data_IF_669538543806
#
_entry.id   IF_669538543806
#
_cell.length_a   1.000
_cell.length_b   1.000
_cell.length_c   1.000
_cell.angle_alpha   90.00
_cell.angle_beta   90.00
_cell.angle_gamma   90.00
#
_symmetry.space_group_name_H-M   'P 1'
#
loop_
_entity.id
_entity.type
_entity.pdbx_description
1 polymer ?
#
# COMPACT_ATOMS: atom_id res chain seq x y z
N UNK A 1 -24.42 -20.08 18.08
CA UNK A 1 -24.02 -21.18 19.13
C UNK A 1 -24.49 -20.34 20.01
N UNK A 2 -23.96 -18.75 20.94
CA UNK A 2 -24.61 -18.12 21.41
C UNK A 2 -26.31 -18.10 21.88
N UNK A 3 -26.75 -17.64 20.96
CA UNK A 3 -28.45 -17.98 21.33
C UNK A 3 -29.26 -19.11 21.68
N UNK A 4 -28.30 -20.83 21.42
CA UNK A 4 -28.97 -22.33 21.76
C UNK A 4 -28.78 -22.03 23.19
N UNK A 5 -27.27 -21.39 23.78
CA UNK A 5 -26.85 -21.35 25.27
C UNK A 5 -28.08 -20.29 25.65
N UNK A 6 -27.97 -19.51 25.73
CA UNK A 6 -29.74 -19.03 26.24
C UNK A 6 -30.55 -19.59 26.48
N UNK A 7 -31.39 -19.90 25.10
CA UNK A 7 -32.71 -20.75 25.59
C UNK A 7 -32.58 -22.42 26.45
N UNK A 8 -30.95 -22.55 26.32
CA UNK A 8 -30.95 -23.42 27.71
C UNK A 8 -30.69 -23.09 29.05
N UNK A 9 -30.10 -22.35 29.04
CA UNK A 9 -30.46 -21.47 30.09
C UNK A 9 -31.93 -21.25 31.07
N UNK A 10 -32.65 -20.66 29.79
CA UNK A 10 -33.93 -20.18 30.16
C UNK A 10 -34.64 -21.28 30.46
N UNK A 11 -34.60 -22.15 29.90
CA UNK A 11 -35.59 -23.60 30.18
C UNK A 11 -35.16 -24.30 31.33
N UNK A 12 -33.92 -24.38 32.04
CA UNK A 12 -33.21 -24.78 33.04
C UNK A 12 -34.24 -23.63 34.45
N UNK A 13 -33.91 -22.27 33.66
CA UNK A 13 -34.55 -21.29 35.13
C UNK A 13 -36.13 -21.62 35.30
N UNK A 14 -36.60 -22.30 34.00
CA UNK A 14 -38.17 -22.35 34.33
C UNK A 14 -38.63 -23.66 34.90
N UNK A 15 -37.72 -24.27 34.63
CA UNK A 15 -37.61 -26.03 34.71
C UNK A 15 -37.82 -25.87 36.52
N UNK A 16 -36.63 -25.05 37.18
CA UNK A 16 -36.30 -25.16 38.71
C UNK A 16 -37.28 -24.26 39.42
N UNK A 17 -37.91 -23.16 38.64
CA UNK A 17 -39.07 -22.34 39.29
C UNK A 17 -40.26 -23.09 39.24
N UNK A 18 -40.95 -23.69 38.14
CA UNK A 18 -42.05 -25.08 38.31
C UNK A 18 -41.56 -25.88 38.78
N UNK A 19 -40.92 -26.63 39.36
CA UNK A 19 -40.66 -27.46 40.29
C UNK A 19 -40.90 -27.03 41.63
N UNK A 20 -40.08 -25.59 41.97
CA UNK A 20 -40.37 -25.38 43.51
C UNK A 20 -41.28 -24.84 43.27
N UNK A 21 -42.67 -24.23 42.67
CA UNK A 21 -43.65 -24.00 42.86
C UNK A 21 -44.85 -25.41 42.55
N UNK A 22 -44.54 -26.08 42.36
CA UNK A 22 -45.26 -27.48 42.60
C UNK A 22 -45.19 -27.91 43.94
N UNK A 23 -43.84 -28.29 44.29
CA UNK A 23 -43.50 -28.96 45.85
C UNK A 23 -43.75 -27.93 46.84
N UNK A 24 -44.14 -26.22 46.91
CA UNK A 24 -44.13 -25.56 47.82
C UNK A 24 -45.53 -25.17 48.03
N UNK A 25 -46.44 -24.98 46.73
CA UNK A 25 -47.82 -24.61 46.54
C UNK A 25 -49.07 -25.53 46.16
N UNK A 26 -48.62 -26.58 45.04
CA UNK A 26 -49.67 -27.25 44.85
C UNK A 26 -49.85 -29.11 45.26
N UNK A 27 -48.66 -29.30 45.32
CA UNK A 27 -48.22 -31.07 45.64
C UNK A 27 -46.86 -31.20 46.53
N UNK A 28 -47.15 -31.53 47.39
CA UNK A 28 -45.48 -31.98 48.43
C UNK A 28 -45.31 -33.74 47.69
N UNK A 29 -44.07 -33.60 46.68
CA UNK A 29 -43.17 -34.77 46.15
C UNK A 29 -42.78 -34.98 47.20
N UNK A 30 -42.64 -36.08 47.49
CA UNK A 30 -42.16 -37.25 48.98
C UNK A 30 -40.62 -36.96 48.83
N UNK A 31 -40.01 -37.12 47.53
CA UNK A 31 -38.71 -37.47 47.05
C UNK A 31 -37.96 -36.25 47.30
N UNK A 32 -38.47 -34.52 47.59
CA UNK A 32 -38.18 -33.71 47.46
C UNK A 32 -37.90 -33.10 48.86
N UNK A 33 -37.26 -31.85 49.83
CA UNK A 33 -37.09 -31.39 50.79
C UNK A 33 -38.77 -30.61 51.21
N UNK A 34 -39.10 -30.82 52.40
CA UNK A 34 -40.79 -29.71 52.35
C UNK A 34 -40.01 -28.73 53.30
N UNK A 35 -38.72 -28.32 53.00
CA UNK A 35 -38.34 -27.39 54.02
C UNK A 35 -37.58 -26.35 53.20
N UNK A 36 -38.52 -25.20 52.88
CA UNK A 36 -37.70 -24.34 52.13
C UNK A 36 -36.20 -24.10 52.48
N UNK A 37 -35.96 -23.93 53.21
CA UNK A 37 -34.26 -23.73 53.98
C UNK A 37 -33.09 -24.82 53.42
N UNK A 38 -33.75 -26.13 53.12
CA UNK A 38 -32.89 -26.91 52.26
C UNK A 38 -32.23 -26.93 51.14
N UNK A 39 -33.32 -26.13 50.18
CA UNK A 39 -33.23 -25.63 49.04
C UNK A 39 -32.40 -24.52 48.51
N UNK A 40 -32.65 -23.82 50.24
CA UNK A 40 -31.63 -22.33 50.21
C UNK A 40 -30.27 -22.52 50.26
N UNK A 41 -30.38 -23.95 50.84
CA UNK A 41 -29.22 -24.23 51.13
C UNK A 41 -28.28 -25.11 50.26
N UNK A 42 -29.18 -26.20 49.17
CA UNK A 42 -28.74 -26.73 48.15
C UNK A 42 -28.28 -25.50 46.98
N UNK A 43 -28.94 -24.11 47.07
CA UNK A 43 -29.13 -23.18 46.10
C UNK A 43 -27.33 -22.66 46.86
N UNK A 44 -27.31 -22.49 47.91
CA UNK A 44 -26.34 -21.86 47.86
C UNK A 44 -24.89 -23.13 48.13
N UNK A 45 -24.96 -23.74 48.24
CA UNK A 45 -24.34 -25.21 47.98
C UNK A 45 -23.98 -25.05 46.38
N UNK A 46 -24.58 -25.06 45.73
CA UNK A 46 -24.23 -25.06 44.57
C UNK A 46 -23.48 -24.02 43.67
N UNK A 47 -24.37 -22.99 44.50
CA UNK A 47 -23.48 -21.54 43.98
C UNK A 47 -22.19 -21.13 44.13
N UNK A 48 -21.96 -21.47 45.52
CA UNK A 48 -20.56 -21.33 46.37
C UNK A 48 -19.47 -22.18 45.42
N UNK A 49 -19.82 -23.39 45.15
CA UNK A 49 -19.49 -24.45 44.15
C UNK A 49 -18.97 -24.18 42.93
N UNK A 50 -20.14 -23.80 42.31
CA UNK A 50 -20.16 -23.67 40.64
C UNK A 50 -19.38 -21.91 40.22
N UNK A 51 -19.86 -21.22 41.38
CA UNK A 51 -19.12 -19.74 41.18
C UNK A 51 -18.18 -19.77 40.61
N UNK A 52 -17.39 -19.95 41.39
CA UNK A 52 -15.78 -19.72 41.41
C UNK A 52 -15.29 -20.33 40.04
N UNK A 53 -15.70 -21.90 39.49
CA UNK A 53 -15.40 -22.47 38.53
C UNK A 53 -15.91 -21.34 37.56
N UNK A 54 -17.43 -20.65 37.36
CA UNK A 54 -17.81 -19.86 36.28
C UNK A 54 -17.16 -18.86 36.22
N UNK A 55 -16.33 -18.35 37.22
CA UNK A 55 -15.82 -17.28 37.50
C UNK A 55 -14.46 -17.16 36.55
N UNK A 56 -13.62 -18.41 36.96
CA UNK A 56 -12.50 -18.93 36.14
C UNK A 56 -12.39 -19.37 34.67
N UNK A 57 -13.86 -19.75 34.53
CA UNK A 57 -14.12 -20.05 32.71
C UNK A 57 -14.15 -18.54 31.69
N UNK A 58 -14.74 -17.41 32.44
CA UNK A 58 -15.39 -16.13 32.31
C UNK A 58 -13.59 -15.56 32.11
N UNK A 59 -12.86 -16.00 33.13
CA UNK A 59 -11.68 -15.24 33.26
C UNK A 59 -10.59 -15.88 31.81
N UNK A 60 -10.73 -17.08 31.52
CA UNK A 60 -10.28 -17.63 30.57
C UNK A 60 -10.78 -16.79 29.33
N UNK A 61 -12.32 -16.94 29.21
CA UNK A 61 -12.51 -16.56 27.76
C UNK A 61 -12.29 -15.31 27.55
N UNK A 62 -12.82 -14.27 28.99
CA UNK A 62 -12.26 -12.53 28.79
C UNK A 62 -10.45 -12.60 27.99
N UNK A 63 -9.54 -13.47 28.48
CA UNK A 63 -7.90 -13.46 28.34
C UNK A 63 -7.97 -13.80 26.63
N UNK A 64 -8.51 -14.93 26.31
CA UNK A 64 -8.63 -15.25 24.94
C UNK A 64 -9.45 -14.01 23.94
N UNK A 65 -10.32 -13.50 24.34
CA UNK A 65 -10.78 -12.55 24.00
C UNK A 65 -10.15 -10.85 23.54
N UNK A 66 -9.47 -10.88 24.79
CA UNK A 66 -8.51 -9.36 24.76
C UNK A 66 -7.29 -10.05 23.39
N UNK A 67 -6.90 -10.99 23.68
CA UNK A 67 -5.68 -11.77 22.99
C UNK A 67 -5.81 -11.42 20.91
N UNK A 68 -7.27 -12.29 20.64
CA UNK A 68 -7.98 -11.63 19.62
C UNK A 68 -8.22 -10.58 18.98
N UNK A 69 -8.68 -9.84 20.41
CA UNK A 69 -9.13 -8.28 19.89
C UNK A 69 -7.34 -7.79 19.49
N UNK A 70 -6.19 -7.66 20.26
CA UNK A 70 -4.88 -7.38 20.12
C UNK A 70 -4.62 -7.91 18.23
N UNK A 71 -4.65 -8.92 18.30
CA UNK A 71 -4.50 -9.36 16.97
C UNK A 71 -4.79 -8.34 16.36
N UNK A 72 -5.97 -8.81 15.78
CA UNK A 72 -6.73 -7.83 14.93
C UNK A 72 -6.40 -6.22 14.87
N UNK A 73 -6.48 -5.41 16.26
CA UNK A 73 -5.92 -4.53 16.00
C UNK A 73 -4.07 -4.44 15.44
N UNK A 74 -3.47 -5.36 15.73
CA UNK A 74 -2.38 -5.21 15.32
C UNK A 74 -2.24 -5.57 13.84
N UNK A 75 -3.04 -6.40 13.02
CA UNK A 75 -3.48 -6.42 11.56
C UNK A 75 -3.91 -5.37 10.74
N UNK A 76 -4.98 -4.66 11.53
CA UNK A 76 -5.79 -3.05 11.78
C UNK A 76 -4.04 -2.26 11.36
N UNK A 77 -3.71 -1.88 12.34
CA UNK A 77 -2.39 -0.60 12.14
C UNK A 77 -1.58 -1.18 11.31
N UNK A 78 -0.96 -2.75 10.79
CA UNK A 78 -0.10 -2.70 9.51
C UNK A 78 -0.61 -2.47 8.65
N UNK A 79 -1.63 -2.92 8.32
CA UNK A 79 -2.60 -2.59 6.82
C UNK A 79 -2.77 -0.68 6.93
N UNK A 80 -3.54 -0.34 8.03
CA UNK A 80 -3.01 1.13 7.40
C UNK A 80 -2.11 1.79 7.76
N UNK A 81 -0.71 1.25 8.01
CA UNK A 81 0.54 1.78 8.20
C UNK A 81 1.16 1.64 6.45
N UNK A 82 0.76 0.24 6.27
CA UNK A 82 0.99 0.19 4.94
C UNK A 82 0.36 1.24 3.65
N UNK A 83 -1.22 1.60 3.47
CA UNK A 83 -2.04 2.42 3.20
C UNK A 83 -1.32 4.02 3.10
N UNK A 84 -0.90 4.46 4.35
CA UNK A 84 -0.44 5.39 4.59
C UNK A 84 0.97 5.53 3.85
N UNK A 85 1.63 4.80 3.64
CA UNK A 85 2.74 4.91 2.93
C UNK A 85 3.05 4.68 1.64
N UNK A 86 1.55 3.92 0.83
CA UNK A 86 1.37 4.16 -0.41
C UNK A 86 0.99 5.34 -0.89
N UNK A 87 -0.22 5.87 -0.12
CA UNK A 87 -0.53 7.07 -0.35
C UNK A 87 0.59 8.53 -0.28
N UNK A 88 1.60 8.29 0.82
CA UNK A 88 2.12 9.16 0.63
C UNK A 88 3.76 8.84 -0.66
N UNK A 89 3.76 7.57 -0.70
CA UNK A 89 4.94 7.40 -1.85
C UNK A 89 3.91 7.82 -3.11
N UNK A 90 2.61 7.78 -3.71
CA UNK A 90 2.26 8.02 -4.70
C UNK A 90 2.19 9.73 -4.34
N UNK A 91 1.82 10.52 -3.43
CA UNK A 91 1.51 11.73 -3.55
C UNK A 91 2.65 12.29 -3.89
N UNK A 92 4.13 12.02 -3.25
CA UNK A 92 5.56 12.45 -4.16
C UNK A 92 5.65 11.90 -5.25
N UNK A 93 5.30 10.64 -5.64
CA UNK A 93 5.71 10.75 -7.06
C UNK A 93 4.91 11.52 -7.83
N UNK A 94 3.90 12.36 -7.64
CA UNK A 94 2.68 13.05 -8.42
C UNK A 94 3.54 14.83 -8.25
N UNK A 95 3.94 14.54 -7.26
CA UNK A 95 4.75 16.08 -7.06
C UNK A 95 5.89 16.15 -8.22
N UNK A 96 6.42 15.34 -8.01
CA UNK A 96 7.95 15.28 -8.64
C UNK A 96 7.72 14.77 -9.90
N UNK A 97 7.02 14.23 -10.19
CA UNK A 97 6.35 14.11 -11.98
C UNK A 97 5.90 15.39 -12.48
N UNK A 98 4.89 15.89 -12.01
CA UNK A 98 4.66 18.17 -12.10
C UNK A 98 5.81 18.00 -12.32
N UNK A 99 6.74 18.66 -11.28
CA UNK A 99 8.09 19.16 -11.30
C UNK A 99 9.21 19.15 -12.14
N UNK A 100 9.30 17.48 -12.50
CA UNK A 100 9.72 16.95 -14.00
C UNK A 100 9.11 17.18 -15.26
N UNK A 101 7.86 17.42 -15.72
CA UNK A 101 7.49 18.19 -16.51
C UNK A 101 7.39 19.13 -16.59
N UNK A 102 7.44 20.08 -15.96
CA UNK A 102 7.69 21.38 -15.93
C UNK A 102 8.90 21.86 -16.38
N UNK A 103 10.09 21.16 -15.49
CA UNK A 103 11.48 21.65 -15.82
C UNK A 103 11.94 20.89 -17.94
N UNK A 104 11.02 20.56 -18.37
CA UNK A 104 11.06 20.28 -20.00
C UNK A 104 10.64 21.49 -20.72
N UNK A 105 9.77 21.94 -20.32
CA UNK A 105 8.34 23.36 -20.56
C UNK A 105 9.83 24.07 -21.30
N UNK A 106 10.50 24.73 -20.45
CA UNK A 106 12.04 25.69 -21.22
C UNK A 106 12.61 24.90 -22.28
N UNK A 107 12.93 23.37 -22.25
CA UNK A 107 13.48 22.77 -22.98
C UNK A 107 12.62 22.63 -24.29
N UNK A 108 11.10 22.25 -24.63
CA UNK A 108 10.57 22.07 -25.71
C UNK A 108 10.24 23.95 -26.20
N UNK A 109 10.22 24.94 -24.91
CA UNK A 109 10.31 26.16 -25.68
C UNK A 109 11.71 26.77 -26.81
N UNK A 110 12.86 26.47 -26.17
CA UNK A 110 14.05 26.34 -26.83
C UNK A 110 14.41 25.87 -28.14
N UNK A 111 13.84 24.42 -28.20
CA UNK A 111 14.17 23.72 -29.12
C UNK A 111 12.87 24.23 -30.08
N UNK A 112 11.58 24.60 -29.98
CA UNK A 112 10.44 24.75 -30.41
C UNK A 112 9.87 23.66 -31.11
N UNK A 113 9.73 22.53 -29.89
CA UNK A 113 9.28 21.38 -30.10
C UNK A 113 7.76 21.20 -29.08
N UNK A 114 6.71 20.39 -29.63
CA UNK A 114 6.07 20.00 -29.02
C UNK A 114 6.40 18.23 -28.29
N UNK A 115 6.76 17.82 -27.64
CA UNK A 115 6.86 16.51 -27.28
C UNK A 115 5.56 15.56 -27.33
N UNK A 116 4.24 15.89 -27.31
CA UNK A 116 2.85 15.52 -27.51
C UNK A 116 3.02 14.67 -28.82
N UNK A 117 2.90 15.51 -29.56
CA UNK A 117 2.98 15.39 -31.45
C UNK A 117 3.93 14.36 -31.81
N UNK A 118 4.86 14.17 -31.64
CA UNK A 118 6.14 14.26 -32.06
C UNK A 118 6.18 12.46 -31.92
N UNK A 119 6.68 11.74 -32.98
CA UNK A 119 7.15 10.75 -33.24
C UNK A 119 8.86 10.80 -32.75
N UNK A 120 9.30 9.60 -32.10
CA UNK A 120 10.81 9.23 -31.82
C UNK A 120 11.84 9.91 -32.69
N UNK A 121 11.51 9.12 -34.44
CA UNK A 121 12.15 9.40 -35.49
C UNK A 121 12.48 11.28 -35.51
N UNK A 122 10.80 11.39 -35.45
CA UNK A 122 11.10 13.22 -36.10
C UNK A 122 12.22 13.88 -34.86
N UNK A 123 12.21 13.18 -33.66
CA UNK A 123 12.61 14.05 -32.46
C UNK A 123 14.20 14.21 -32.73
N UNK A 124 14.61 13.02 -33.13
CA UNK A 124 16.31 12.69 -33.58
C UNK A 124 16.69 13.92 -34.77
N UNK A 125 15.78 13.79 -35.68
CA UNK A 125 15.86 15.02 -36.75
C UNK A 125 15.79 16.39 -36.54
N UNK A 126 14.85 16.84 -35.50
CA UNK A 126 14.49 18.05 -34.49
C UNK A 126 15.61 18.62 -34.01
N UNK A 127 16.56 17.82 -33.40
CA UNK A 127 17.54 18.08 -32.56
C UNK A 127 18.74 17.95 -32.89
N UNK A 128 18.88 17.65 -34.18
CA UNK A 128 20.53 17.70 -34.77
C UNK A 128 20.85 18.98 -34.95
N UNK A 129 20.42 20.70 -35.53
CA UNK A 129 20.35 21.54 -35.47
C UNK A 129 20.61 22.66 -34.40
N UNK A 130 20.12 22.06 -33.00
CA UNK A 130 20.37 22.75 -31.65
C UNK A 130 21.78 23.30 -31.15
N UNK A 131 21.86 24.36 -30.79
CA UNK A 131 23.01 24.49 -29.63
C UNK A 131 22.77 23.52 -28.35
N UNK A 132 23.34 22.93 -27.59
CA UNK A 132 23.63 22.57 -26.53
C UNK A 132 24.06 23.30 -25.27
N UNK A 133 25.29 24.40 -25.90
CA UNK A 133 26.05 24.70 -24.72
C UNK A 133 25.13 25.63 -23.97
N UNK A 134 24.26 26.52 -24.35
CA UNK A 134 23.26 27.38 -23.50
C UNK A 134 22.27 26.56 -22.73
N UNK A 135 22.26 25.36 -23.21
CA UNK A 135 21.39 24.83 -22.53
C UNK A 135 21.74 23.40 -21.41
N UNK A 136 22.87 23.27 -20.91
CA UNK A 136 23.54 22.34 -20.71
C UNK A 136 23.16 22.00 -19.04
N UNK A 137 23.23 23.26 -18.75
CA UNK A 137 22.32 23.39 -17.08
C UNK A 137 20.77 22.36 -16.69
N UNK A 138 20.40 23.14 -17.74
CA UNK A 138 18.66 22.98 -17.98
C UNK A 138 18.55 21.34 -18.33
N UNK A 139 19.35 20.95 -18.98
CA UNK A 139 19.69 19.14 -19.23
C UNK A 139 19.64 18.68 -18.21
N UNK A 140 20.86 18.86 -17.35
CA UNK A 140 21.74 18.03 -16.16
C UNK A 140 19.93 18.30 -15.45
N UNK A 141 19.49 19.48 -14.95
CA UNK A 141 18.34 19.58 -13.71
C UNK A 141 17.54 18.98 -14.31
N UNK A 142 16.97 18.96 -15.38
CA UNK A 142 15.75 18.12 -15.88
C UNK A 142 16.06 16.87 -16.13
N UNK A 143 17.45 16.23 -16.17
CA UNK A 143 17.26 14.93 -15.73
C UNK A 143 17.94 14.61 -14.51
N UNK A 144 17.86 15.30 -14.13
CA UNK A 144 18.31 15.13 -11.92
C UNK A 144 16.50 14.88 -12.01
N UNK A 145 15.68 15.95 -12.08
CA UNK A 145 14.40 15.29 -12.03
C UNK A 145 13.56 14.34 -12.09
N UNK A 146 14.09 14.13 -13.44
CA UNK A 146 13.70 12.63 -14.22
C UNK A 146 13.87 11.59 -13.87
N UNK A 147 15.53 11.21 -13.20
CA UNK A 147 16.00 10.55 -12.20
C UNK A 147 15.40 10.20 -11.33
N UNK A 148 15.03 11.33 -10.08
CA UNK A 148 14.84 11.23 -8.90
C UNK A 148 12.83 10.48 -9.42
N UNK A 149 12.12 10.89 -9.96
CA UNK A 149 10.49 10.71 -10.62
C UNK A 149 11.02 9.09 -11.01
N UNK A 150 11.63 8.63 -11.43
CA UNK A 150 11.92 7.19 -11.84
C UNK A 150 12.00 6.16 -10.58
N UNK A 151 12.63 6.58 -9.72
CA UNK A 151 13.13 6.05 -9.00
C UNK A 151 12.10 5.77 -7.79
N UNK A 152 11.33 7.04 -7.45
CA UNK A 152 10.05 7.21 -6.85
C UNK A 152 8.64 5.99 -7.39
N UNK A 153 8.71 6.07 -8.41
CA UNK A 153 8.07 5.42 -9.44
C UNK A 153 8.14 3.59 -9.40
N UNK A 154 9.33 3.55 -9.14
CA UNK A 154 9.86 1.79 -9.26
C UNK A 154 9.57 1.50 -7.91
N UNK A 155 9.63 2.38 -6.77
CA UNK A 155 8.85 2.02 -5.81
C UNK A 155 7.96 2.16 -5.41
N UNK A 156 7.09 2.76 -5.90
CA UNK A 156 5.76 2.81 -6.24
C UNK A 156 5.45 1.43 -6.54
N UNK A 157 5.55 0.93 -7.60
CA UNK A 157 5.59 0.16 -8.43
C UNK A 157 5.61 -1.36 -7.55
N UNK A 158 6.71 -1.58 -6.85
CA UNK A 158 7.03 -2.21 -5.99
C UNK A 158 5.96 -2.44 -4.81
N UNK A 159 5.56 -1.31 -4.24
CA UNK A 159 4.43 -1.01 -3.11
C UNK A 159 3.08 -2.06 -3.64
N UNK A 160 2.64 -1.85 -4.53
CA UNK A 160 1.62 -2.08 -5.84
C UNK A 160 1.61 -3.63 -5.53
N UNK A 161 2.93 -3.47 -6.15
CA UNK A 161 2.62 -5.28 -6.16
C UNK A 161 3.16 -5.97 -4.59
N UNK A 162 3.60 -5.39 -3.63
CA UNK A 162 2.99 -6.31 -2.57
C UNK A 162 2.22 -6.58 -1.65
N UNK A 163 1.20 -4.92 -2.49
CA UNK A 163 -0.27 -4.63 -1.56
C UNK A 163 -1.30 -5.44 -2.73
N UNK A 164 -0.82 -6.42 -3.58
CA UNK A 164 -1.67 -7.40 -4.52
C UNK A 164 -0.83 -9.01 -4.50
N UNK A 165 -0.32 -9.06 -4.04
CA UNK A 165 0.23 -10.21 -3.47
C UNK A 165 -0.45 -11.37 -2.89
N UNK A 166 -1.36 -10.41 -1.56
CA UNK A 166 -2.48 -11.59 -0.86
C UNK A 166 -3.56 -11.39 -1.19
N UNK A 167 -3.90 -10.70 -1.84
CA UNK A 167 -5.69 -10.89 -3.13
C UNK A 167 -5.73 -11.83 -3.60
N UNK A 168 -6.51 -12.95 -2.98
CA UNK A 168 -7.03 -14.28 -3.25
C UNK A 168 -8.07 -13.99 -5.20
N UNK A 169 -8.50 -12.73 -5.32
CA UNK A 169 -9.52 -12.76 -6.24
C UNK A 169 -8.32 -11.67 -7.56
N UNK A 170 -8.49 -12.57 -8.48
CA UNK A 170 -7.66 -12.13 -9.71
C UNK A 170 -8.45 -10.90 -10.21
N UNK A 171 -8.53 -9.41 -10.23
CA UNK A 171 -9.15 -8.42 -10.75
C UNK A 171 -9.04 -8.34 -11.96
N UNK A 172 -10.05 -8.31 -12.81
CA UNK A 172 -10.24 -9.08 -14.36
C UNK A 172 -9.13 -7.47 -15.01
N UNK A 173 -9.18 -6.76 -14.38
CA UNK A 173 -8.04 -5.71 -15.19
C UNK A 173 -7.60 -5.05 -13.99
N UNK A 174 -5.89 -5.49 -13.96
CA UNK A 174 -5.08 -4.81 -12.76
C UNK A 174 -4.92 -3.64 -13.00
N UNK A 175 -5.90 -2.62 -12.64
CA UNK A 175 -6.08 -0.80 -12.75
C UNK A 175 -4.74 -0.20 -12.48
N UNK A 176 -4.22 -0.72 -11.66
CA UNK A 176 -2.81 -0.19 -10.71
C UNK A 176 -1.70 -0.59 -11.97
N UNK A 177 -1.45 -1.80 -12.42
CA UNK A 177 -0.37 -2.01 -13.38
C UNK A 177 -0.91 -1.17 -14.50
N UNK A 178 -2.12 -0.90 -15.48
CA UNK A 178 -2.92 -0.25 -16.57
C UNK A 178 -1.96 1.31 -15.85
N UNK A 179 -2.74 1.99 -15.32
CA UNK A 179 -2.30 3.55 -14.65
C UNK A 179 -0.54 3.32 -14.63
N UNK A 180 0.13 2.75 -13.92
CA UNK A 180 1.37 2.75 -14.00
C UNK A 180 2.11 2.69 -15.88
N UNK A 181 1.65 1.62 -16.22
CA UNK A 181 1.83 1.48 -17.85
C UNK A 181 1.69 2.96 -18.65
N UNK A 182 0.69 3.50 -18.58
CA UNK A 182 0.09 4.59 -18.98
C UNK A 182 1.22 5.45 -18.43
N UNK A 183 1.28 5.90 -16.95
CA UNK A 183 2.34 6.93 -16.42
C UNK A 183 3.53 6.71 -16.74
N UNK A 184 4.26 5.30 -17.19
CA UNK A 184 5.61 5.00 -17.61
C UNK A 184 5.53 5.55 -18.96
N UNK A 185 4.63 5.19 -20.24
CA UNK A 185 4.58 5.87 -21.56
C UNK A 185 5.07 7.15 -21.79
N UNK A 186 4.52 8.38 -20.30
CA UNK A 186 4.50 9.60 -20.43
C UNK A 186 6.00 9.50 -20.32
N UNK A 187 6.56 9.35 -19.09
CA UNK A 187 7.64 9.32 -18.61
C UNK A 187 8.72 9.11 -19.87
N UNK A 188 8.53 7.89 -20.56
CA UNK A 188 9.39 7.80 -21.24
C UNK A 188 10.17 8.46 -22.40
N UNK A 189 8.81 9.52 -23.17
CA UNK A 189 9.20 9.86 -23.96
C UNK A 189 10.14 11.37 -23.42
N UNK A 190 10.05 11.88 -22.21
CA UNK A 190 10.33 12.77 -21.97
C UNK A 190 11.93 12.56 -21.62
N UNK A 191 12.03 10.76 -20.88
CA UNK A 191 13.51 10.26 -20.75
C UNK A 191 14.08 10.58 -22.00
N UNK A 192 13.70 10.07 -22.93
CA UNK A 192 14.09 10.30 -24.37
C UNK A 192 14.61 11.21 -25.41
N UNK A 193 13.82 12.28 -24.87
CA UNK A 193 14.21 13.67 -25.18
C UNK A 193 15.70 14.15 -24.69
N UNK A 194 15.24 13.91 -23.45
CA UNK A 194 16.58 14.77 -22.50
C UNK A 194 17.85 13.74 -22.15
N UNK A 195 17.74 12.40 -23.37
CA UNK A 195 18.43 11.42 -23.18
C UNK A 195 19.37 12.06 -24.42
N UNK A 196 18.75 12.03 -25.45
CA UNK A 196 19.25 12.62 -26.89
C UNK A 196 19.40 13.64 -26.98
N UNK A 197 19.13 15.23 -26.07
CA UNK A 197 19.91 16.33 -25.67
C UNK A 197 20.89 16.16 -24.51
N UNK A 198 21.66 15.17 -23.92
CA UNK A 198 22.35 14.72 -22.62
C UNK A 198 23.40 14.13 -23.69
N UNK A 199 23.53 13.47 -24.63
CA UNK A 199 23.93 12.87 -25.68
C UNK A 199 24.98 13.67 -26.94
N UNK A 200 23.73 14.95 -26.80
CA UNK A 200 24.32 15.41 -27.98
C UNK A 200 25.37 16.88 -27.04
N UNK A 201 24.55 17.15 -25.97
CA UNK A 201 25.69 17.77 -25.04
C UNK A 201 27.36 17.14 -24.86
N UNK A 202 26.82 16.10 -24.50
CA UNK A 202 28.43 15.05 -24.19
C UNK A 202 29.08 15.45 -24.96
N UNK A 203 28.98 15.05 -26.64
CA UNK A 203 29.79 14.56 -27.71
C UNK A 203 30.18 16.22 -28.35
N UNK A 204 28.71 17.42 -28.34
CA UNK A 204 29.71 18.41 -28.92
C UNK A 204 30.16 19.64 -27.98
N UNK A 205 29.99 19.43 -26.57
CA UNK A 205 30.30 20.58 -25.89
C UNK A 205 31.33 19.86 -24.58
N UNK A 206 31.06 18.68 -24.07
CA UNK A 206 31.86 18.57 -23.03
C UNK A 206 33.09 17.76 -23.45
N UNK A 207 32.92 16.76 -24.15
CA UNK A 207 33.95 15.83 -24.81
C UNK A 207 35.27 16.60 -25.25
N UNK A 208 34.51 17.80 -25.93
CA UNK A 208 36.09 18.62 -26.74
C UNK A 208 37.03 19.46 -25.81
N UNK A 209 35.79 19.76 -24.55
CA UNK A 209 36.34 21.02 -23.63
C UNK A 209 36.27 20.27 -21.91
N UNK A 210 36.50 18.93 -21.54
CA UNK A 210 36.69 18.19 -21.11
C UNK A 210 37.49 18.63 -19.10
N UNK A 211 38.28 19.51 -19.51
CA UNK A 211 39.08 20.30 -18.42
C UNK A 211 38.31 21.66 -17.64
N UNK A 212 37.19 21.64 -18.60
CA UNK A 212 35.91 23.15 -18.79
C UNK A 212 34.92 22.57 -17.35
N UNK A 213 34.44 21.29 -17.83
CA UNK A 213 33.28 21.06 -17.53
C UNK A 213 33.08 19.21 -17.35
N UNK A 214 34.23 19.36 -16.79
CA UNK A 214 34.02 18.21 -15.50
C UNK A 214 33.19 17.62 -14.69
N UNK A 215 32.55 18.56 -14.08
CA UNK A 215 31.18 18.32 -13.45
C UNK A 215 30.34 18.15 -13.70
N UNK A 216 29.87 18.94 -15.15
CA UNK A 216 28.78 18.33 -16.47
C UNK A 216 29.00 16.99 -16.58
N UNK A 217 30.26 16.81 -17.21
CA UNK A 217 30.51 15.30 -18.02
C UNK A 217 30.28 14.31 -17.06
N UNK A 218 30.32 14.41 -15.66
CA UNK A 218 29.91 13.03 -15.01
C UNK A 218 28.75 13.30 -14.67
N UNK A 219 27.67 14.05 -14.43
CA UNK A 219 26.11 14.76 -14.26
C UNK A 219 25.50 13.83 -15.32
N UNK A 220 26.03 14.27 -16.71
CA UNK A 220 25.49 13.35 -18.03
C UNK A 220 26.03 12.23 -18.11
N UNK A 221 26.54 11.71 -17.71
CA UNK A 221 27.03 9.85 -17.72
C UNK A 221 26.29 9.33 -16.57
N UNK A 222 26.15 10.28 -15.76
CA UNK A 222 24.87 9.15 -14.60
C UNK A 222 23.42 9.06 -14.80
N UNK A 223 23.27 10.63 -15.83
CA UNK A 223 22.17 10.45 -16.34
C UNK A 223 22.07 9.13 -17.70
N UNK A 224 22.54 9.69 -18.62
CA UNK A 224 22.53 8.70 -19.65
C UNK A 224 22.84 7.12 -19.35
N UNK A 225 23.97 6.89 -18.25
CA UNK A 225 23.87 5.23 -17.66
C UNK A 225 22.49 4.69 -17.59
N UNK A 226 21.86 5.59 -16.53
CA UNK A 226 20.88 5.26 -15.77
C UNK A 226 19.51 5.17 -16.58
N UNK A 227 19.39 6.28 -18.16
CA UNK A 227 18.70 5.96 -18.73
C UNK A 227 18.55 4.29 -19.48
N UNK A 228 19.65 4.03 -20.09
CA UNK A 228 19.81 2.84 -20.51
C UNK A 228 19.36 1.31 -19.20
N UNK A 229 20.10 1.73 -17.95
CA UNK A 229 19.22 0.62 -16.89
C UNK A 229 17.69 0.75 -16.52
N UNK A 230 17.18 1.53 -16.91
CA UNK A 230 15.95 1.91 -17.20
C UNK A 230 15.24 1.23 -18.47
N UNK A 231 15.37 1.32 -19.59
CA UNK A 231 15.11 0.31 -20.28
C UNK A 231 15.37 -1.14 -20.11
N UNK A 232 16.38 -1.44 -19.44
CA UNK A 232 16.50 -3.15 -18.89
C UNK A 232 15.45 -3.26 -18.25
N UNK A 233 15.16 -2.78 -17.41
CA UNK A 233 14.28 -3.12 -16.02
C UNK A 233 12.74 -3.00 -16.52
N UNK A 234 12.61 -2.26 -17.31
CA UNK A 234 11.49 -1.80 -17.77
C UNK A 234 10.73 -3.11 -19.23
N UNK A 235 11.59 -3.55 -19.98
CA UNK A 235 11.44 -5.04 -20.08
C UNK A 235 11.23 -5.93 -19.36
N UNK A 236 12.21 -5.67 -18.81
CA UNK A 236 12.08 -7.54 -17.95
C UNK A 236 10.58 -6.82 -16.95
N UNK A 237 9.77 -6.12 -16.86
CA UNK A 237 8.71 -5.91 -16.03
C UNK A 237 7.36 -6.19 -17.35
N UNK A 238 7.72 -6.66 -18.56
CA UNK A 238 6.89 -6.24 -19.55
C UNK A 238 6.61 -5.32 -20.14
N UNK A 239 6.91 -4.29 -19.52
CA UNK A 239 6.91 -2.54 -20.00
C UNK A 239 7.96 -2.60 -21.04
N UNK A 240 8.13 -2.94 -21.96
CA UNK A 240 9.11 -2.40 -23.34
C UNK A 240 8.60 -2.00 -23.85
N UNK A 241 9.33 -1.61 -24.86
CA UNK A 241 9.14 -0.76 -25.96
C UNK A 241 8.02 -1.77 -27.32
#
# INVERSE_FOLDING_TARGET
>A
MMKKMWYACACVTFLVLTLYFVQFVIYEIPMFSNKQGDWGNFGSYASGTLGPLFAFLAYIGIREQVSQQRDVINKQQKQKALDDHLNRTKETFEKIYIHSCSSIVPLERYCNISLANLTKFELSRKLSDIDTLTIINDIIDAGRLLHGAEFVYRNYLHLIEQSVEHLDIECPLNEHKWVATTTWRGFQKNAMFINFLAQKALREVVNPNQDMFSYEQKELLIYISACEQWEKCWKRLGLGF
#
